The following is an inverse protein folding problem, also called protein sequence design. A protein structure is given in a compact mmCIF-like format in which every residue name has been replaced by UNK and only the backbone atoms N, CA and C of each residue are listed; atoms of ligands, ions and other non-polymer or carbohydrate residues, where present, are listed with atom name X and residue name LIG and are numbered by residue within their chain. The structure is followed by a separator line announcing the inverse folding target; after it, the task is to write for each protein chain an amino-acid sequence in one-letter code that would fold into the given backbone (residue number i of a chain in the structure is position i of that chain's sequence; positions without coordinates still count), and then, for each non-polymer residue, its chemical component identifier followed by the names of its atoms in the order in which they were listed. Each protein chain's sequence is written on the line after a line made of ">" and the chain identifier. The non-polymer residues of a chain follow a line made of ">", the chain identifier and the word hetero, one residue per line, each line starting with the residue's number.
data_IF_504332479620
#
_entry.id   IF_504332479620
#
_cell.length_a   1.000
_cell.length_b   1.000
_cell.length_c   1.000
_cell.angle_alpha   90.00
_cell.angle_beta   90.00
_cell.angle_gamma   90.00
#
_symmetry.space_group_name_H-M   'P 1'
#
loop_
_entity.id
_entity.type
_entity.pdbx_description
1 polymer ?
#
# COMPACT_ATOMS: atom_id res chain seq x y z
N UNK A 1 -8.30 3.82 -16.07
CA UNK A 1 -8.97 5.10 -14.93
C UNK A 1 -7.89 5.89 -14.92
N UNK A 2 -8.08 6.75 -14.49
CA UNK A 2 -7.36 7.92 -13.93
C UNK A 2 -7.74 8.32 -12.53
N UNK A 3 -6.29 8.78 -11.91
CA UNK A 3 -6.42 8.89 -10.67
C UNK A 3 -7.01 7.77 -9.32
N UNK A 4 -6.67 6.98 -9.54
CA UNK A 4 -7.22 5.35 -8.84
C UNK A 4 -6.17 5.03 -7.60
N UNK A 5 -7.05 4.89 -6.28
CA UNK A 5 -6.13 4.46 -4.99
C UNK A 5 -5.26 3.17 -5.54
N UNK A 6 -4.07 3.15 -5.15
CA UNK A 6 -3.41 2.24 -5.26
C UNK A 6 -3.79 1.52 -3.96
N UNK A 7 -3.77 0.16 -3.78
CA UNK A 7 -4.28 -0.51 -3.07
C UNK A 7 -2.91 -1.85 -2.30
N UNK A 8 -3.36 -2.13 -1.45
CA UNK A 8 -2.87 -3.68 -0.52
C UNK A 8 -3.35 -4.81 0.03
N UNK A 9 -3.73 -5.62 -0.76
CA UNK A 9 -4.11 -6.76 0.99
C UNK A 9 -3.29 -7.74 1.31
N UNK A 10 -2.90 -7.96 2.44
CA UNK A 10 -2.33 -9.82 2.31
C UNK A 10 -3.26 -11.25 2.03
N UNK A 11 -2.54 -11.82 1.56
CA UNK A 11 -3.19 -13.52 1.37
C UNK A 11 -2.99 -13.85 2.56
N UNK A 12 -4.07 -15.04 2.94
CA UNK A 12 -4.10 -15.59 3.83
C UNK A 12 -4.20 -17.17 3.06
N UNK A 13 -3.88 -18.20 3.06
CA UNK A 13 -3.96 -19.51 2.53
C UNK A 13 -4.09 -19.34 0.66
N UNK A 14 -3.13 -18.17 0.45
CA UNK A 14 -3.25 -18.31 -1.15
C UNK A 14 -4.31 -17.57 -1.87
N UNK A 15 -5.33 -16.93 -0.59
CA UNK A 15 -6.32 -15.92 -1.12
C UNK A 15 -6.22 -14.90 -0.76
N UNK A 16 -6.77 -13.94 -1.49
CA UNK A 16 -6.69 -12.31 -0.76
C UNK A 16 -7.55 -12.23 0.40
N UNK A 17 -7.32 -11.52 1.47
CA UNK A 17 -7.90 -11.45 2.43
C UNK A 17 -9.10 -9.80 2.64
N UNK A 18 -10.14 -10.29 2.64
CA UNK A 18 -10.81 -9.17 2.21
C UNK A 18 -11.80 -8.47 3.47
N UNK A 19 -11.46 -9.10 5.02
CA UNK A 19 -11.94 -9.09 5.69
C UNK A 19 -12.15 -7.51 6.26
N UNK A 20 -12.73 -6.96 6.61
CA UNK A 20 -13.08 -5.56 7.29
C UNK A 20 -12.05 -4.83 8.44
N UNK A 21 -10.37 -5.66 8.20
CA UNK A 21 -9.68 -5.36 9.52
C UNK A 21 -8.41 -4.96 9.15
N UNK A 22 -8.31 -3.85 8.06
CA UNK A 22 -6.88 -3.09 7.77
C UNK A 22 -6.59 -1.67 8.14
N UNK A 23 -5.85 -1.77 9.12
CA UNK A 23 -5.78 -0.29 9.65
C UNK A 23 -4.71 0.63 9.01
N UNK A 24 -4.33 1.74 8.39
CA UNK A 24 -3.36 2.42 7.79
C UNK A 24 -3.47 3.56 8.46
N UNK A 25 -2.32 4.42 8.26
CA UNK A 25 -1.86 5.90 8.83
C UNK A 25 -0.52 6.03 7.92
N UNK A 26 -0.59 7.26 6.88
CA UNK A 26 0.70 7.78 6.96
C UNK A 26 0.60 8.99 6.62
N UNK A 27 1.44 9.95 6.42
CA UNK A 27 2.23 11.29 6.35
C UNK A 27 2.62 11.06 4.95
N UNK A 28 2.29 12.36 3.89
CA UNK A 28 2.53 13.17 2.71
C UNK A 28 3.27 13.98 2.82
N UNK A 29 4.68 14.45 2.38
CA UNK A 29 4.90 15.26 1.74
C UNK A 29 4.79 15.98 0.26
N UNK A 30 4.80 17.22 0.16
CA UNK A 30 4.83 17.92 -1.27
C UNK A 30 5.17 19.06 -1.88
N UNK A 31 5.71 18.80 -2.79
CA UNK A 31 5.90 19.81 -3.26
C UNK A 31 5.36 21.41 -3.18
N UNK A 32 4.38 21.38 -3.22
CA UNK A 32 3.53 22.26 -3.02
C UNK A 32 4.25 22.77 -1.21
N UNK A 33 4.60 22.25 -0.30
CA UNK A 33 5.08 22.99 0.69
C UNK A 33 4.41 22.40 2.12
N UNK A 34 2.78 21.50 1.53
CA UNK A 34 2.15 21.36 2.68
C UNK A 34 2.13 19.63 2.73
N UNK A 35 1.86 19.74 4.07
CA UNK A 35 1.70 18.21 4.66
C UNK A 35 0.08 18.13 4.46
N UNK A 36 -0.31 16.42 4.51
CA UNK A 36 -1.17 15.47 3.88
C UNK A 36 -0.90 14.48 4.97
N UNK A 37 -2.25 14.11 5.66
CA UNK A 37 -1.92 13.09 6.60
C UNK A 37 -3.19 11.90 5.61
N UNK A 38 -3.26 11.01 5.80
CA UNK A 38 -4.31 9.64 5.23
C UNK A 38 -3.90 8.64 6.40
N UNK A 39 -5.47 8.52 7.33
CA UNK A 39 -5.99 7.45 8.31
C UNK A 39 -6.98 6.69 7.27
N UNK A 40 -7.13 5.29 7.59
CA UNK A 40 -8.52 4.36 7.19
C UNK A 40 -7.58 3.45 8.38
N UNK A 41 -9.52 3.03 9.00
CA UNK A 41 -9.30 1.80 9.79
C UNK A 41 -10.95 1.04 9.28
N UNK A 42 -10.62 -0.13 9.72
CA UNK A 42 -11.46 -1.05 9.39
C UNK A 42 -11.49 -1.70 7.84
N UNK A 43 -10.83 -1.08 6.84
CA UNK A 43 -10.84 -1.26 5.58
C UNK A 43 -11.04 -2.59 5.18
N UNK A 44 -11.28 -3.23 3.71
CA UNK A 44 -10.78 -4.44 2.92
C UNK A 44 -9.43 -4.68 2.62
N UNK A 45 -9.18 -3.55 2.65
CA UNK A 45 -7.39 -3.32 2.23
C UNK A 45 -6.61 -2.46 3.00
N UNK A 46 -5.01 -2.28 2.62
CA UNK A 46 -4.16 -0.97 3.05
C UNK A 46 -4.89 -0.34 1.90
N UNK A 47 -5.61 0.50 2.10
CA UNK A 47 -6.23 1.83 1.27
C UNK A 47 -5.77 3.30 1.21
N UNK A 48 -5.86 3.53 -0.14
CA UNK A 48 -5.08 5.13 -0.28
C UNK A 48 -3.33 5.40 0.15
N UNK A 49 -2.87 3.87 -0.19
CA UNK A 49 -1.73 3.79 -0.22
C UNK A 49 -0.88 5.35 -1.11
N UNK A 50 -1.52 5.49 -2.29
CA UNK A 50 -1.20 6.69 -2.85
C UNK A 50 -2.53 6.82 -3.95
N UNK A 51 -2.36 7.32 -5.18
CA UNK A 51 -3.14 7.41 -6.02
C UNK A 51 -2.16 7.59 -7.54
N UNK A 52 -2.58 6.85 -8.02
CA UNK A 52 -1.72 6.28 -9.54
C UNK A 52 -2.70 7.06 -10.76
N UNK A 53 -2.16 7.91 -11.59
CA UNK A 53 -2.81 7.98 -12.86
C UNK A 53 -2.18 7.45 -13.84
N UNK A 54 -2.91 7.93 -15.19
CA UNK A 54 -2.52 7.50 -17.09
C UNK A 54 -1.76 8.79 -17.42
N UNK A 55 -1.61 9.78 -17.42
CA UNK A 55 -0.87 10.46 -17.92
C UNK A 55 0.77 10.16 -17.95
N UNK A 56 1.43 10.77 -18.62
CA UNK A 56 2.65 10.56 -19.20
C UNK A 56 3.55 11.08 -17.80
N UNK A 57 4.81 10.37 -17.05
CA UNK A 57 5.34 10.85 -15.86
C UNK A 57 4.18 10.66 -14.92
N UNK A 58 3.26 9.73 -14.72
CA UNK A 58 2.06 9.62 -13.27
C UNK A 58 2.76 8.33 -13.00
N UNK A 59 3.79 8.38 -12.17
CA UNK A 59 4.45 7.06 -12.16
C UNK A 59 4.81 7.03 -10.42
N UNK A 60 4.92 5.91 -9.78
CA UNK A 60 5.16 6.25 -7.90
C UNK A 60 6.27 4.60 -8.10
N UNK A 61 6.98 5.11 -7.44
CA UNK A 61 8.58 3.87 -6.78
C UNK A 61 8.04 3.65 -5.19
N UNK A 62 7.87 2.35 -4.76
CA UNK A 62 7.61 2.28 -3.42
C UNK A 62 8.36 1.14 -2.73
N UNK A 63 8.57 1.44 -1.34
CA UNK A 63 9.40 -0.28 -1.19
C UNK A 63 8.31 -0.35 0.13
N UNK A 64 8.07 -1.93 0.46
CA UNK A 64 7.37 -1.91 1.41
C UNK A 64 8.38 -2.65 2.52
N UNK A 65 8.01 -2.75 4.13
CA UNK A 65 8.46 -3.93 4.39
C UNK A 65 7.43 -4.15 5.25
N UNK A 66 7.24 -5.81 5.56
CA UNK A 66 6.64 -7.34 5.98
C UNK A 66 6.82 -7.63 6.97
N UNK A 67 5.84 -7.15 7.72
CA UNK A 67 6.42 -7.89 9.51
C UNK A 67 5.51 -9.27 10.10
N UNK A 68 5.77 -9.89 10.33
CA UNK A 68 5.20 -10.85 11.27
C UNK A 68 4.25 -11.97 10.07
N UNK A 69 4.36 -12.14 9.22
CA UNK A 69 4.05 -13.19 8.44
C UNK A 69 4.66 -14.43 8.24
N UNK A 70 3.37 -15.08 8.02
CA UNK A 70 3.46 -16.41 8.61
C UNK A 70 3.34 -16.69 9.53
N UNK A 71 2.69 -15.57 10.76
CA UNK A 71 2.61 -15.90 11.62
C UNK A 71 0.97 -16.20 12.90
N UNK A 72 0.70 -17.29 12.95
CA UNK A 72 -0.99 -16.95 13.33
C UNK A 72 -1.42 -16.89 14.30
N UNK A 73 -0.45 -16.31 15.03
CA UNK A 73 -0.99 -15.82 16.95
C UNK A 73 -0.54 -14.17 16.74
N UNK A 74 -0.47 -13.66 15.89
CA UNK A 74 -0.11 -12.34 15.92
C UNK A 74 -0.29 -11.44 14.39
N UNK A 75 -0.37 -10.40 14.76
CA UNK A 75 -1.24 -9.39 13.69
C UNK A 75 0.44 -9.20 12.39
N UNK A 76 -0.25 -9.30 11.36
CA UNK A 76 0.55 -8.93 10.24
C UNK A 76 0.90 -7.18 10.30
N UNK A 77 1.86 -7.07 9.80
CA UNK A 77 2.30 -4.88 9.48
C UNK A 77 3.01 -5.23 8.53
N UNK A 78 2.82 -3.58 8.19
CA UNK A 78 3.68 -3.42 7.06
C UNK A 78 4.46 -1.76 7.47
N UNK A 79 4.97 -1.53 7.03
CA UNK A 79 5.64 -0.09 6.87
C UNK A 79 5.77 0.23 5.31
N UNK A 80 5.35 1.39 4.67
CA UNK A 80 6.19 1.97 3.40
C UNK A 80 6.57 3.33 3.31
N UNK A 81 7.57 3.37 2.64
CA UNK A 81 7.88 4.84 1.81
C UNK A 81 7.63 4.71 -0.06
N UNK A 82 6.79 6.04 0.01
CA UNK A 82 6.46 5.92 -1.69
C UNK A 82 7.34 7.75 -2.47
N UNK A 83 7.60 7.48 -3.38
CA UNK A 83 7.82 8.45 -4.43
C UNK A 83 6.96 8.67 -5.02
N UNK A 84 6.00 9.45 -5.57
CA UNK A 84 4.95 9.63 -6.14
C UNK A 84 4.67 10.77 -7.15
N UNK A 85 5.04 10.88 -9.12
CA UNK A 85 4.15 12.12 -9.36
C UNK A 85 2.86 12.10 -9.69
N UNK A 86 2.33 12.51 -9.04
CA UNK A 86 0.79 12.52 -9.43
C UNK A 86 0.01 13.47 -10.37
N UNK A 87 -0.93 13.21 -10.33
CA UNK A 87 -2.13 14.07 -11.28
C UNK A 87 -2.58 15.36 -11.34
N UNK A 88 -1.92 15.74 -10.07
CA UNK A 88 -1.92 17.18 -9.79
C UNK A 88 -0.45 18.07 -10.24
N UNK A 89 0.32 17.33 -10.64
CA UNK A 89 1.86 17.58 -11.54
C UNK A 89 2.83 18.23 -10.47
N UNK A 90 2.71 17.34 -9.36
CA UNK A 90 3.28 17.48 -8.16
C UNK A 90 4.31 16.02 -7.66
N UNK A 91 5.33 16.27 -7.72
CA UNK A 91 6.29 14.96 -6.42
C UNK A 91 5.25 15.04 -4.97
N UNK A 92 4.88 13.91 -4.61
CA UNK A 92 4.74 13.29 -3.22
C UNK A 92 5.52 12.38 -2.89
N UNK A 93 5.91 12.07 -1.38
CA UNK A 93 6.72 11.78 -1.46
C UNK A 93 5.65 10.96 0.36
N UNK A 94 5.45 9.69 0.33
CA UNK A 94 4.35 9.19 1.38
C UNK A 94 5.42 8.18 2.52
N UNK A 95 5.25 8.36 3.81
CA UNK A 95 5.62 7.37 5.15
C UNK A 95 4.34 6.75 5.53
N UNK A 96 4.74 5.57 5.97
CA UNK A 96 3.39 4.87 6.66
C UNK A 96 3.39 3.92 7.20
N UNK A 97 2.82 3.32 7.92
CA UNK A 97 2.21 1.82 8.59
C UNK A 97 0.91 1.55 8.37
N UNK A 98 1.47 0.23 8.31
CA UNK A 98 -1.00 -0.26 8.51
C UNK A 98 -0.39 -1.80 9.38
N UNK A 99 -1.66 -1.83 9.53
CA UNK A 99 -2.10 -3.50 10.67
C UNK A 99 -2.88 -4.32 9.95
N UNK A 100 -2.81 -5.46 9.93
CA UNK A 100 -4.25 -6.44 9.42
C UNK A 100 -4.32 -6.66 11.12
N UNK A 101 -5.58 -6.36 11.62
CA UNK A 101 -5.98 -6.46 12.60
C UNK A 101 -6.61 -8.16 13.49
N UNK A 102 -6.24 -8.79 12.90
CA UNK A 102 -6.55 -10.01 12.75
C UNK A 102 -5.42 -11.20 12.65
N UNK A 103 -5.15 -11.77 14.27
CA UNK A 103 -4.08 -12.89 14.16
C UNK A 103 -4.14 -13.81 13.02
N UNK A 104 -3.10 -14.23 12.23
CA UNK A 104 -3.39 -15.25 11.34
C UNK A 104 -2.36 -15.53 10.78
N UNK A 105 -1.75 -16.07 9.80
CA UNK A 105 -0.92 -16.26 8.95
C UNK A 105 -0.89 -15.98 7.32
N UNK A 106 -0.29 -14.98 7.39
CA UNK A 106 -0.36 -14.66 6.15
C UNK A 106 0.66 -15.20 5.18
N UNK A 107 0.76 -15.37 3.81
CA UNK A 107 1.93 -15.50 2.96
C UNK A 107 1.92 -15.16 1.78
N UNK A 108 1.25 -14.29 1.55
CA UNK A 108 2.33 -12.90 0.24
C UNK A 108 0.97 -11.97 0.21
N UNK A 109 1.27 -10.94 -0.85
CA UNK A 109 0.47 -9.64 -0.90
C UNK A 109 0.30 -9.78 -2.48
N UNK A 110 -0.97 -8.67 -2.62
CA UNK A 110 -1.58 -8.56 -3.46
C UNK A 110 -1.74 -7.10 -3.74
N UNK A 111 -1.20 -6.49 -5.05
CA UNK A 111 -1.31 -4.86 -4.95
C UNK A 111 -2.16 -4.44 -6.10
N UNK A 112 -2.63 -3.85 -6.11
CA UNK A 112 -3.95 -3.28 -7.40
C UNK A 112 -4.68 -2.47 -7.08
N UNK A 113 -5.25 -2.12 -7.89
CA UNK A 113 -5.74 0.02 -8.33
C UNK A 113 -7.33 -0.43 -7.97
N UNK A 114 -8.28 0.93 -7.04
CA UNK A 114 -9.52 0.80 -6.82
C UNK A 114 -10.50 0.63 -8.14
N UNK A 115 -10.45 0.96 -9.18
CA UNK A 115 -10.79 0.81 -10.40
C UNK A 115 -9.88 0.23 -11.66
N UNK A 116 -9.78 -0.66 -13.12
CA UNK A 116 -9.16 -0.90 -13.79
C UNK A 116 -8.07 -1.81 -13.17
N UNK A 117 -6.77 -1.83 -14.02
CA UNK A 117 -5.90 -2.51 -13.79
C UNK A 117 -4.47 -1.34 -14.19
N UNK A 118 -3.24 -2.45 -12.86
CA UNK A 118 -2.16 -2.11 -13.17
C UNK A 118 -1.78 -1.80 -14.93
N UNK A 119 -1.70 -1.09 -15.52
CA UNK A 119 -1.13 -1.24 -16.95
C UNK A 119 0.56 -1.44 -17.02
N UNK A 120 1.31 -1.33 -16.39
CA UNK A 120 2.71 -1.65 -16.14
C UNK A 120 3.83 -1.86 -14.50
N UNK A 121 4.17 -2.34 -14.63
CA UNK A 121 5.14 -1.92 -13.65
C UNK A 121 5.95 -3.34 -13.41
N UNK A 122 7.26 -3.08 -12.36
CA UNK A 122 7.92 -3.85 -11.64
C UNK A 122 7.64 -4.34 -10.29
N UNK A 123 7.38 -5.59 -9.76
CA UNK A 123 7.64 -5.98 -8.15
C UNK A 123 8.56 -6.72 -8.70
N UNK A 124 9.04 -6.80 -6.98
CA UNK A 124 10.30 -7.61 -6.61
C UNK A 124 10.41 -7.64 -5.06
N UNK A 125 10.26 -9.04 -4.55
CA UNK A 125 10.30 -9.46 -3.39
C UNK A 125 11.64 -9.59 -2.79
N UNK A 126 12.29 -9.09 -1.68
CA UNK A 126 13.10 -9.57 -0.97
C UNK A 126 12.86 -10.24 0.19
N UNK A 127 13.33 -11.46 0.57
CA UNK A 127 13.56 -11.92 1.65
C UNK A 127 15.09 -11.87 2.60
N UNK A 128 14.73 -11.02 4.05
CA UNK A 128 15.64 -10.98 4.76
C UNK A 128 16.15 -12.45 5.56
N UNK A 129 17.45 -12.64 5.71
CA UNK A 129 17.78 -13.80 6.26
C UNK A 129 17.64 -13.20 7.34
N UNK A 130 17.40 -14.46 8.79
CA UNK A 130 17.68 -14.10 9.94
C UNK A 130 18.91 -14.56 10.24
#
# INVERSE_FOLDING_TARGET
>A
TDSQNFRMRFLASSSEDTSANYDFSAKQFRTSTTFGNTATTNQTSFDRLTTLGTATGEQANSIFYLFNMNNASEYSFMTCEMSVFSNSAQLQGKQGGGVLTVAQATNGVSFFIASGNIDSGTFTLYGLKK
#
